data_IF_426812877012
#
_entry.id   IF_426812877012
#
_cell.length_a   1.000
_cell.length_b   1.000
_cell.length_c   1.000
_cell.angle_alpha   90.00
_cell.angle_beta   90.00
_cell.angle_gamma   90.00
#
_symmetry.space_group_name_H-M   'P 1'
#
loop_
_entity.id
_entity.type
_entity.pdbx_description
1 polymer ?
#
# COMPACT_ATOMS: atom_id res chain seq x y z
N UNK A 1 -63.04 46.71 -13.73
CA UNK A 1 -62.13 45.45 -12.78
C UNK A 1 -61.20 45.41 -13.43
N UNK A 2 -59.95 45.66 -12.44
CA UNK A 2 -58.59 45.63 -13.16
C UNK A 2 -57.93 44.26 -11.95
N UNK A 3 -57.83 43.26 -13.25
CA UNK A 3 -57.14 41.99 -12.37
C UNK A 3 -55.87 42.61 -12.55
N UNK A 4 -54.68 42.46 -11.39
CA UNK A 4 -53.42 42.40 -10.59
C UNK A 4 -52.38 41.74 -11.01
N UNK A 5 -51.64 41.29 -11.82
CA UNK A 5 -51.07 39.93 -12.33
C UNK A 5 -49.64 39.97 -10.92
N UNK A 6 -49.94 39.16 -9.92
CA UNK A 6 -48.54 39.19 -9.37
C UNK A 6 -47.30 38.08 -9.52
N UNK A 7 -46.70 38.33 -10.10
CA UNK A 7 -45.51 37.99 -10.58
C UNK A 7 -44.15 37.25 -9.51
N UNK A 8 -44.37 35.71 -8.97
CA UNK A 8 -44.34 35.71 -7.89
C UNK A 8 -42.66 35.06 -8.46
N UNK A 9 -41.23 35.68 -8.42
CA UNK A 9 -39.74 35.64 -8.78
C UNK A 9 -39.37 34.13 -7.52
N UNK A 10 -39.38 33.08 -8.47
CA UNK A 10 -38.79 31.85 -7.51
C UNK A 10 -37.23 31.96 -7.55
N UNK A 11 -36.67 32.84 -6.60
CA UNK A 11 -34.80 32.75 -6.51
C UNK A 11 -34.29 30.96 -6.39
N UNK A 12 -33.95 30.31 -7.10
CA UNK A 12 -33.33 29.24 -7.08
C UNK A 12 -32.18 29.37 -6.35
N UNK A 13 -31.80 29.26 -5.80
CA UNK A 13 -30.64 29.31 -4.60
C UNK A 13 -29.58 28.29 -4.90
N UNK A 14 -28.76 27.57 -5.65
CA UNK A 14 -27.79 26.58 -5.88
C UNK A 14 -27.09 26.95 -5.25
N UNK A 15 -26.82 26.05 -3.87
CA UNK A 15 -26.28 25.43 -2.95
C UNK A 15 -25.04 24.88 -4.16
N UNK A 16 -23.85 25.13 -4.46
CA UNK A 16 -22.80 25.01 -4.97
C UNK A 16 -22.26 23.70 -3.95
N UNK A 17 -22.49 22.29 -3.45
CA UNK A 17 -21.53 21.33 -2.71
C UNK A 17 -20.17 21.18 -3.39
N UNK A 18 -19.42 22.49 -2.85
CA UNK A 18 -17.76 22.61 -2.89
C UNK A 18 -17.24 21.77 -2.55
N UNK A 19 -16.99 20.13 -2.39
CA UNK A 19 -16.53 19.35 -2.11
C UNK A 19 -14.92 19.23 -2.49
N UNK A 20 -14.49 20.38 -1.37
CA UNK A 20 -13.09 20.67 -1.76
C UNK A 20 -12.24 18.90 -1.16
N UNK A 21 -11.84 18.77 -2.05
CA UNK A 21 -10.54 17.43 -1.69
C UNK A 21 -9.72 17.98 -1.26
N UNK A 22 -9.29 18.30 -0.24
CA UNK A 22 -8.26 18.50 0.67
C UNK A 22 -7.48 17.60 0.27
N UNK A 23 -6.54 17.51 -0.27
CA UNK A 23 -5.72 16.48 -0.09
C UNK A 23 -5.27 16.80 1.68
N UNK A 24 -4.99 16.04 1.99
CA UNK A 24 -4.16 16.19 3.60
C UNK A 24 -3.18 16.50 3.66
N UNK A 25 -2.34 17.72 3.11
CA UNK A 25 -0.92 18.24 3.04
C UNK A 25 -0.27 17.82 4.28
N UNK A 26 -0.82 17.85 5.71
CA UNK A 26 -0.50 18.02 6.71
C UNK A 26 0.28 16.23 6.87
N UNK A 27 -0.21 15.23 6.69
CA UNK A 27 0.38 14.14 6.61
C UNK A 27 1.74 13.64 6.48
N UNK A 28 2.71 13.85 7.01
CA UNK A 28 4.02 13.38 6.44
C UNK A 28 4.61 11.92 6.95
N UNK A 29 4.63 11.46 5.82
CA UNK A 29 5.39 9.96 5.31
C UNK A 29 6.13 9.79 6.65
N UNK A 30 7.39 10.44 6.35
CA UNK A 30 8.75 10.35 6.54
C UNK A 30 8.98 10.30 7.74
N UNK A 31 8.18 11.80 8.50
CA UNK A 31 7.74 12.01 10.30
C UNK A 31 7.08 10.51 10.82
N UNK A 32 6.18 10.21 10.22
CA UNK A 32 5.08 8.55 10.20
C UNK A 32 6.03 7.65 10.69
N UNK A 33 7.10 7.47 9.69
CA UNK A 33 8.22 6.26 10.13
C UNK A 33 9.24 6.56 11.50
N UNK A 34 9.44 7.84 11.72
CA UNK A 34 10.65 7.90 13.06
C UNK A 34 9.09 8.09 13.88
N UNK A 35 7.85 8.18 14.02
CA UNK A 35 6.94 8.34 15.04
C UNK A 35 7.05 6.62 15.60
N UNK A 36 6.87 5.60 14.37
CA UNK A 36 6.32 4.59 14.45
C UNK A 36 7.47 3.37 14.51
N UNK A 37 8.65 4.40 15.08
CA UNK A 37 10.00 3.58 14.90
C UNK A 37 10.79 2.80 14.36
N UNK A 38 10.00 2.94 12.63
CA UNK A 38 10.73 2.15 11.41
C UNK A 38 11.67 3.37 11.06
N UNK A 39 12.69 2.01 10.91
CA UNK A 39 13.85 2.27 10.47
C UNK A 39 14.27 1.52 8.95
N UNK A 40 13.68 2.47 7.40
CA UNK A 40 13.92 1.63 6.56
C UNK A 40 15.48 1.17 6.28
N UNK A 41 15.57 0.22 5.83
CA UNK A 41 16.42 -0.84 5.46
C UNK A 41 17.17 -0.64 3.85
N UNK A 42 18.35 -0.92 3.69
CA UNK A 42 19.01 -0.89 2.27
C UNK A 42 18.33 -1.63 1.45
N UNK A 43 17.76 -1.27 0.06
CA UNK A 43 17.08 -1.81 -0.58
C UNK A 43 18.00 -3.01 -1.92
N UNK A 44 17.63 -4.34 -1.22
CA UNK A 44 18.51 -5.60 -2.28
C UNK A 44 18.27 -4.88 -3.34
N UNK A 45 19.72 -5.38 -4.50
CA UNK A 45 19.57 -5.10 -5.76
C UNK A 45 18.90 -6.60 -6.22
N UNK A 46 18.11 -6.56 -7.93
CA UNK A 46 17.69 -7.74 -8.24
C UNK A 46 18.66 -8.42 -8.64
N UNK A 47 18.04 -9.70 -8.04
CA UNK A 47 18.81 -11.12 -8.42
C UNK A 47 18.70 -11.58 -10.10
N UNK A 48 17.88 -10.89 -10.99
CA UNK A 48 17.84 -11.81 -12.19
C UNK A 48 18.00 -10.18 -13.03
N UNK A 49 16.80 -10.50 -13.96
CA UNK A 49 17.49 -9.57 -15.65
C UNK A 49 15.90 -8.83 -15.46
N UNK A 50 15.70 -8.41 -14.07
CA UNK A 50 14.68 -7.27 -13.93
C UNK A 50 15.22 -6.14 -13.02
N UNK A 51 13.95 -4.93 -12.55
CA UNK A 51 14.07 -4.05 -11.83
C UNK A 51 13.41 -3.92 -10.74
N UNK A 52 13.83 -2.94 -9.65
CA UNK A 52 13.14 -3.19 -8.22
C UNK A 52 11.70 -2.38 -8.80
N UNK A 53 11.98 -1.09 -9.89
CA UNK A 53 10.65 -0.53 -10.08
C UNK A 53 10.93 0.21 -11.70
N UNK A 54 9.66 0.48 -12.11
CA UNK A 54 9.54 1.09 -13.22
C UNK A 54 8.48 2.63 -13.30
N UNK A 55 8.81 3.57 -13.68
CA UNK A 55 7.99 4.74 -13.40
C UNK A 55 7.59 4.50 -15.21
N UNK A 56 6.18 4.48 -15.03
CA UNK A 56 5.30 4.96 -16.49
C UNK A 56 4.75 5.86 -16.06
N UNK A 57 4.27 7.14 -17.06
CA UNK A 57 3.82 8.20 -16.94
C UNK A 57 3.80 8.69 -15.08
N UNK A 58 3.21 9.23 -14.54
CA UNK A 58 3.01 9.12 -12.88
C UNK A 58 2.15 8.20 -11.96
N UNK A 59 2.82 6.52 -12.57
CA UNK A 59 2.76 5.61 -12.05
C UNK A 59 4.15 5.28 -11.57
N UNK A 60 4.42 4.56 -10.56
CA UNK A 60 5.21 3.79 -10.15
C UNK A 60 5.05 2.37 -9.74
N UNK A 61 5.50 1.56 -10.96
CA UNK A 61 5.32 -0.19 -10.47
C UNK A 61 6.61 -0.85 -9.31
N UNK A 62 6.24 -1.41 -8.32
CA UNK A 62 6.84 -1.83 -7.45
C UNK A 62 7.36 -3.59 -7.62
N UNK A 63 8.44 -4.09 -7.79
CA UNK A 63 8.27 -5.35 -8.03
C UNK A 63 8.22 -6.52 -6.55
N UNK A 64 7.50 -7.38 -7.02
CA UNK A 64 7.34 -8.36 -5.69
C UNK A 64 8.67 -8.19 -4.90
N UNK A 65 8.29 -8.34 -3.25
CA UNK A 65 9.47 -8.49 -2.48
C UNK A 65 8.90 -9.31 -1.37
N UNK A 66 9.85 -10.00 -0.68
CA UNK A 66 9.47 -10.81 0.64
C UNK A 66 9.86 -9.94 1.49
N UNK A 67 9.44 -10.56 3.21
CA UNK A 67 9.74 -10.76 4.34
C UNK A 67 11.40 -10.74 4.24
N UNK A 68 12.03 -9.69 4.21
CA UNK A 68 13.69 -10.02 4.08
C UNK A 68 14.40 -9.26 5.33
N UNK A 69 14.91 -9.71 6.27
CA UNK A 69 15.58 -9.38 7.71
C UNK A 69 16.33 -8.81 7.65
N UNK A 70 16.84 -7.83 8.26
CA UNK A 70 18.13 -7.10 8.36
C UNK A 70 19.52 -7.88 8.70
N UNK A 71 19.27 -9.21 8.93
CA UNK A 71 20.27 -10.39 8.75
C UNK A 71 20.55 -10.90 7.47
N UNK A 72 20.09 -10.52 6.80
CA UNK A 72 19.67 -10.89 5.23
C UNK A 72 18.94 -12.30 4.81
N UNK A 73 18.29 -12.43 5.77
CA UNK A 73 17.51 -13.84 5.75
C UNK A 73 16.28 -13.81 5.77
N UNK A 74 15.31 -14.85 5.11
CA UNK A 74 13.85 -14.26 5.07
C UNK A 74 12.82 -14.81 6.11
N UNK A 75 11.76 -14.67 6.10
CA UNK A 75 11.11 -15.63 6.77
C UNK A 75 10.57 -16.17 5.86
N UNK A 76 10.52 -17.78 6.08
CA UNK A 76 10.23 -18.54 5.08
C UNK A 76 9.27 -19.45 5.87
N UNK A 77 8.05 -20.50 4.62
CA UNK A 77 7.47 -21.45 5.41
C UNK A 77 6.14 -21.32 5.09
N UNK A 78 5.67 -22.25 5.14
CA UNK A 78 3.71 -22.10 5.00
C UNK A 78 2.93 -22.26 5.85
N UNK A 79 1.84 -20.48 5.40
CA UNK A 79 0.97 -20.42 6.60
C UNK A 79 0.09 -21.51 6.73
N UNK A 80 0.03 -22.07 7.86
CA UNK A 80 -1.34 -23.15 8.06
C UNK A 80 -0.62 -24.57 8.40
N UNK A 81 1.73 -24.28 8.42
CA UNK A 81 1.88 -25.81 8.60
C UNK A 81 3.40 -25.33 9.27
N UNK A 82 3.93 -24.32 8.70
CA UNK A 82 5.11 -23.82 9.69
C UNK A 82 5.01 -22.62 10.12
N UNK A 83 4.17 -21.57 9.78
CA UNK A 83 4.10 -20.71 10.38
C UNK A 83 2.47 -20.18 10.79
N UNK A 84 2.52 -19.49 11.88
CA UNK A 84 0.74 -19.12 12.45
C UNK A 84 0.45 -17.72 11.71
N UNK A 85 -0.93 -17.27 11.12
CA UNK A 85 -1.58 -16.24 10.71
C UNK A 85 -0.53 -15.18 11.38
N UNK A 86 -0.69 -14.82 12.77
CA UNK A 86 -0.15 -13.67 13.26
C UNK A 86 1.84 -13.70 12.44
N UNK A 87 2.73 -14.74 12.62
CA UNK A 87 3.38 -14.90 12.31
C UNK A 87 3.86 -14.56 10.43
N UNK A 88 2.75 -15.02 10.07
CA UNK A 88 2.46 -14.68 8.53
C UNK A 88 2.01 -13.05 8.60
N UNK A 89 1.27 -12.26 8.93
CA UNK A 89 0.63 -11.15 9.40
C UNK A 89 2.77 -10.63 9.49
N UNK A 90 3.46 -10.12 10.65
CA UNK A 90 4.31 -9.70 10.71
C UNK A 90 5.53 -10.18 9.30
N UNK A 91 5.33 -11.42 8.94
CA UNK A 91 6.08 -11.04 7.50
C UNK A 91 5.52 -10.53 6.85
N UNK A 92 4.20 -10.00 6.51
CA UNK A 92 4.19 -9.02 5.66
C UNK A 92 3.87 -8.02 5.56
N UNK A 93 4.15 -7.79 7.14
CA UNK A 93 4.34 -6.28 7.71
C UNK A 93 5.83 -6.13 7.41
N UNK A 94 7.09 -7.08 7.61
CA UNK A 94 8.05 -6.57 7.49
C UNK A 94 8.12 -6.69 5.87
N UNK A 95 7.56 -7.25 5.12
CA UNK A 95 7.78 -6.96 3.59
C UNK A 95 6.64 -5.55 3.16
N UNK A 96 6.04 -5.32 4.00
CA UNK A 96 5.67 -3.50 3.33
C UNK A 96 6.89 -2.52 4.04
N UNK A 97 7.44 -2.65 4.85
CA UNK A 97 8.90 -2.19 5.27
C UNK A 97 10.10 -2.11 4.12
N UNK A 98 9.75 -3.34 3.71
CA UNK A 98 10.74 -3.38 2.26
C UNK A 98 10.52 -2.78 1.01
N UNK A 99 9.02 -2.86 0.66
CA UNK A 99 8.39 -1.94 -0.21
C UNK A 99 8.53 -0.82 0.08
N UNK A 100 8.35 -0.23 1.19
CA UNK A 100 8.63 1.33 1.81
C UNK A 100 10.32 1.85 1.37
N UNK A 101 10.87 0.64 2.11
CA UNK A 101 12.37 1.16 1.48
C UNK A 101 12.61 1.50 -0.09
N UNK A 102 11.85 0.11 -0.82
CA UNK A 102 12.25 0.06 -2.31
C UNK A 102 12.07 1.43 -2.62
N UNK A 103 10.60 2.18 -2.45
CA UNK A 103 10.06 3.59 -2.92
C UNK A 103 10.91 4.39 -2.64
N UNK A 104 10.90 4.40 -1.39
CA UNK A 104 11.88 5.65 -0.80
C UNK A 104 13.42 5.39 -2.08
N UNK A 105 14.20 4.71 -2.40
CA UNK A 105 15.34 4.58 -3.18
C UNK A 105 14.96 5.16 -4.32
N UNK A 106 13.68 4.54 -4.94
CA UNK A 106 13.51 4.74 -6.00
C UNK A 106 13.18 6.72 -6.69
N UNK A 107 12.36 7.07 -5.48
CA UNK A 107 11.88 8.22 -5.72
C UNK A 107 12.71 9.48 -4.49
N UNK A 108 13.60 9.28 -3.53
CA UNK A 108 14.12 10.06 -2.89
C UNK A 108 13.17 10.72 -1.63
N UNK A 109 12.15 10.83 -1.44
CA UNK A 109 10.99 11.26 -0.72
C UNK A 109 9.90 10.85 -1.04
N UNK A 110 9.25 9.91 0.00
CA UNK A 110 8.09 9.51 0.26
C UNK A 110 6.72 10.93 -0.02
N UNK A 111 7.07 12.00 0.63
CA UNK A 111 6.40 12.55 0.69
C UNK A 111 5.46 13.09 -1.26
N UNK A 112 6.51 12.66 -2.02
CA UNK A 112 5.81 12.25 -3.42
C UNK A 112 5.12 11.27 -4.34
N UNK A 113 4.48 10.48 -3.05
CA UNK A 113 3.66 9.47 -2.81
C UNK A 113 2.37 10.09 -3.47
N UNK A 114 1.30 10.43 -4.42
CA UNK A 114 0.24 10.95 -3.79
C UNK A 114 -0.93 9.94 -3.38
N UNK A 115 -0.49 8.85 -3.73
CA UNK A 115 -1.30 7.46 -3.28
C UNK A 115 -0.95 6.06 -3.70
N UNK A 116 -1.37 5.02 -2.75
CA UNK A 116 -1.60 3.94 -3.06
C UNK A 116 -2.39 3.22 -3.91
N UNK A 117 -2.42 3.15 -5.25
CA UNK A 117 -3.25 2.31 -6.00
C UNK A 117 -3.92 0.91 -5.98
N UNK A 118 -2.88 -0.24 -5.88
CA UNK A 118 -2.50 -1.24 -5.89
C UNK A 118 -2.37 -2.39 -5.02
N UNK A 119 -2.33 -3.20 -4.44
CA UNK A 119 -1.41 -3.82 -3.69
C UNK A 119 -1.91 -5.23 -3.55
N UNK A 120 -0.82 -6.27 -4.68
CA UNK A 120 -1.35 -7.74 -4.56
C UNK A 120 -0.32 -8.67 -3.84
N UNK A 121 -0.98 -9.07 -2.77
CA UNK A 121 -0.28 -10.08 -1.25
C UNK A 121 -0.79 -11.42 -1.56
N UNK A 122 0.59 -12.15 -1.88
CA UNK A 122 0.92 -13.75 -1.92
C UNK A 122 1.03 -14.13 -0.97
N UNK A 123 0.50 -15.52 -0.22
CA UNK A 123 0.50 -16.14 0.84
C UNK A 123 1.27 -17.58 0.92
N UNK A 124 2.26 -17.78 0.99
CA UNK A 124 2.58 -18.99 0.85
C UNK A 124 1.80 -19.80 1.68
N UNK A 125 0.85 -20.73 1.75
CA UNK A 125 0.31 -21.54 2.47
C UNK A 125 -0.68 -23.11 2.35
N UNK A 126 -0.72 -23.79 2.95
CA UNK A 126 -1.67 -25.08 3.11
C UNK A 126 -2.80 -25.16 1.80
N UNK A 127 -3.28 -25.79 1.22
CA UNK A 127 -4.30 -25.08 0.43
C UNK A 127 -5.79 -25.65 1.15
N UNK A 128 -5.75 -25.73 2.53
CA UNK A 128 -7.17 -25.04 3.56
C UNK A 128 -7.10 -23.93 4.04
N UNK A 129 -6.15 -23.34 4.03
CA UNK A 129 -5.70 -21.77 4.70
C UNK A 129 -6.75 -20.99 4.06
N UNK A 130 -7.46 -20.41 4.20
CA UNK A 130 -8.35 -19.66 3.93
C UNK A 130 -8.21 -18.10 4.75
N UNK A 131 -7.35 -17.68 5.40
CA UNK A 131 -7.59 -16.14 5.81
C UNK A 131 -6.38 -15.40 5.16
N UNK A 132 -6.35 -15.72 3.92
CA UNK A 132 -5.07 -14.48 3.17
C UNK A 132 -5.33 -13.18 3.66
N UNK A 133 -6.32 -12.39 3.13
CA UNK A 133 -6.62 -11.20 4.06
C UNK A 133 -6.26 -10.95 5.12
N UNK A 134 -6.22 -11.70 6.11
CA UNK A 134 -6.03 -11.15 7.75
C UNK A 134 -4.24 -11.30 7.61
N UNK A 135 -3.70 -11.66 6.75
CA UNK A 135 -1.80 -12.12 6.58
C UNK A 135 -1.41 -11.34 6.01
N UNK A 136 -1.98 -10.46 4.73
CA UNK A 136 -1.74 -9.28 3.83
C UNK A 136 -1.92 -7.97 4.58
N UNK A 137 -3.04 -8.10 5.79
CA UNK A 137 -3.12 -6.58 6.86
C UNK A 137 -2.33 -6.07 7.41
N UNK A 138 -0.91 -6.91 7.52
CA UNK A 138 -0.16 -6.62 8.01
C UNK A 138 0.88 -5.84 7.10
N UNK A 139 0.47 -5.81 5.90
CA UNK A 139 1.59 -4.57 4.78
C UNK A 139 0.37 -3.34 4.61
N UNK A 140 -0.91 -3.49 4.64
CA UNK A 140 -2.22 -3.08 4.44
C UNK A 140 -2.21 -1.92 5.38
N UNK A 141 -2.32 -2.20 6.32
CA UNK A 141 -2.14 -1.56 8.27
C UNK A 141 -1.22 -0.57 8.08
N UNK A 142 0.38 -1.04 7.88
CA UNK A 142 1.36 -0.18 7.50
C UNK A 142 1.50 0.41 6.77
N UNK A 143 1.01 0.46 5.76
CA UNK A 143 1.04 1.45 4.19
C UNK A 143 -0.24 2.74 4.77
N UNK A 144 -1.65 2.28 5.53
CA UNK A 144 -1.98 3.40 6.26
C UNK A 144 -1.43 4.43 7.25
N UNK A 145 -0.71 3.45 8.19
CA UNK A 145 0.03 3.91 9.11
C UNK A 145 0.79 5.05 9.01
N UNK A 146 1.66 4.60 7.82
CA UNK A 146 2.57 5.45 7.05
C UNK A 146 2.20 6.54 6.34
N UNK A 147 1.22 6.23 5.34
CA UNK A 147 0.75 7.14 4.37
C UNK A 147 -0.81 7.94 4.37
N UNK A 148 -1.41 7.51 5.91
CA UNK A 148 -3.12 8.39 6.08
C UNK A 148 -3.73 7.51 5.07
N UNK A 149 -5.10 8.58 4.53
CA UNK A 149 -5.47 8.28 3.78
C UNK A 149 -5.07 7.65 2.20
N UNK A 150 -3.88 8.72 1.99
CA UNK A 150 -3.11 8.22 0.42
C UNK A 150 -2.65 6.63 0.42
N UNK A 151 -2.85 6.23 1.62
CA UNK A 151 -2.16 4.38 1.77
C UNK A 151 -3.23 3.89 1.97
N UNK A 152 -4.62 4.22 1.48
CA UNK A 152 -5.54 3.17 1.11
C UNK A 152 -5.71 2.83 -0.31
N UNK A 153 -6.15 1.38 -0.59
CA UNK A 153 -5.87 0.51 -2.40
C UNK A 153 -6.64 -0.32 -2.22
N UNK A 154 -6.74 -0.45 -3.53
CA UNK A 154 -7.07 -1.39 -4.09
C UNK A 154 -6.48 -2.45 -3.93
N UNK A 155 -6.67 -3.94 -3.61
CA UNK A 155 -6.15 -5.42 -2.82
C UNK A 155 -6.55 -6.04 -3.48
N UNK A 156 -5.64 -7.18 -3.81
CA UNK A 156 -6.04 -8.81 -4.31
C UNK A 156 -4.74 -9.47 -2.72
N UNK A 157 -5.59 -10.65 -2.08
CA UNK A 157 -5.06 -11.79 -0.90
C UNK A 157 -4.71 -12.69 -1.89
N UNK A 158 -4.39 -14.16 -1.60
CA UNK A 158 -4.35 -14.75 -2.74
C UNK A 158 -3.48 -16.20 -1.97
N UNK A 159 -3.72 -17.21 -1.99
CA UNK A 159 -3.25 -18.27 -1.67
C UNK A 159 -2.20 -18.73 -2.71
N UNK A 160 -1.19 -19.09 -2.47
CA UNK A 160 -0.09 -19.73 -3.79
C UNK A 160 0.07 -21.40 -3.18
N UNK A 161 0.77 -22.20 -4.00
CA UNK A 161 0.72 -23.49 -3.53
C UNK A 161 2.25 -23.60 -3.23
N UNK A 162 3.52 -22.55 -3.62
CA UNK A 162 4.79 -22.18 -4.08
C UNK A 162 5.35 -20.65 -3.84
N UNK A 163 6.15 -20.47 -2.83
CA UNK A 163 6.65 -18.90 -3.32
C UNK A 163 8.07 -19.11 -3.69
N UNK A 164 8.86 -18.65 -4.50
CA UNK A 164 10.31 -18.42 -4.35
C UNK A 164 10.93 -18.39 -2.87
N UNK A 165 11.88 -19.37 -2.80
CA UNK A 165 13.21 -19.47 -1.68
C UNK A 165 11.58 -19.86 -0.61
N UNK A 166 10.87 -20.13 -1.04
CA UNK A 166 9.61 -20.88 0.08
C UNK A 166 9.52 -19.41 1.14
N UNK A 167 9.66 -18.34 0.53
CA UNK A 167 9.10 -17.08 1.62
C UNK A 167 7.82 -17.72 1.80
N UNK A 168 7.39 -16.62 3.44
CA UNK A 168 6.00 -17.00 3.79
C UNK A 168 4.65 -15.91 3.02
N UNK A 169 5.31 -14.97 2.30
CA UNK A 169 4.59 -13.96 1.33
C UNK A 169 5.54 -13.14 0.61
N UNK A 170 4.67 -12.67 -0.72
CA UNK A 170 5.19 -11.88 -1.58
C UNK A 170 4.04 -10.77 -2.01
N UNK A 171 4.65 -9.41 -1.76
CA UNK A 171 3.60 -8.73 -2.14
C UNK A 171 4.32 -7.80 -3.74
N UNK A 172 3.06 -7.30 -4.46
CA UNK A 172 4.14 -5.98 -5.28
C UNK A 172 2.67 -4.97 -4.73
N UNK A 173 3.69 -4.03 -5.42
CA UNK A 173 2.00 -2.51 -5.48
C UNK A 173 2.60 -1.81 -6.66
N UNK A 174 1.48 -1.01 -6.83
CA UNK A 174 1.39 0.19 -8.02
C UNK A 174 0.95 1.43 -7.01
N UNK A 175 1.64 2.22 -6.92
CA UNK A 175 1.16 4.30 -6.55
C UNK A 175 1.16 4.88 -7.53
N UNK A 176 0.65 6.20 -7.63
CA UNK A 176 0.27 7.17 -8.45
C UNK A 176 1.72 8.18 -7.50
N UNK A 177 2.45 8.99 -8.44
CA UNK A 177 3.46 10.27 -7.83
C UNK A 177 2.89 11.29 -7.91
N UNK A 178 3.24 12.30 -6.92
CA UNK A 178 2.54 13.88 -7.67
C UNK A 178 3.25 14.38 -8.79
N UNK A 179 2.85 14.87 -9.28
CA UNK A 179 3.17 15.80 -10.76
C UNK A 179 4.90 16.43 -10.49
#
# INVERSE_FOLDING_TARGET
MKHKLITVLFSLLFLGCNTQNTSDSSFDPELRLKELGIVLPETSSPVANYVNTVVSGNLLYVSGKGPLKSDGTYIEGKVGKDLTPEEAYQAARLTGINLIATIKSAIGDLRKVKRIIRVTGMVNAVPEFSEHPKVINGCSDLLVQVFGERGRHTRAAVGMGSLPSNIAVEIDLILELED
#
